data_IF_452911614281
#
_entry.id   IF_452911614281
#
_cell.length_a   1.000
_cell.length_b   1.000
_cell.length_c   1.000
_cell.angle_alpha   90.00
_cell.angle_beta   90.00
_cell.angle_gamma   90.00
#
_symmetry.space_group_name_H-M   'P 1'
#
loop_
_entity.id
_entity.type
_entity.pdbx_description
1 polymer ?
#
# COMPACT_ATOMS: atom_id res chain seq x y z
N UNK A 1 9.45 13.09 -17.95
CA UNK A 1 8.28 12.43 -17.21
C UNK A 1 9.30 10.65 -18.32
N UNK A 2 9.61 9.89 -18.00
CA UNK A 2 9.87 8.64 -18.57
C UNK A 2 8.75 7.57 -18.58
N UNK A 3 7.86 7.67 -19.85
CA UNK A 3 6.77 6.43 -19.77
C UNK A 3 7.84 5.10 -19.03
N UNK A 4 6.87 4.49 -18.45
CA UNK A 4 6.95 3.19 -17.60
C UNK A 4 6.21 1.95 -18.94
N UNK A 5 7.26 1.72 -19.87
CA UNK A 5 7.11 1.24 -21.13
C UNK A 5 7.27 0.08 -20.30
N UNK A 6 6.19 -0.92 -20.81
CA UNK A 6 6.04 -2.51 -20.09
C UNK A 6 7.29 -3.72 -20.28
N UNK A 7 8.22 -2.84 -20.72
CA UNK A 7 9.49 -3.53 -21.15
C UNK A 7 10.49 -3.50 -19.51
N UNK A 8 10.41 -2.46 -18.43
CA UNK A 8 10.78 -2.58 -17.14
C UNK A 8 10.27 -3.53 -15.83
N UNK A 9 9.13 -4.16 -16.10
CA UNK A 9 8.03 -4.54 -15.65
C UNK A 9 9.34 -5.92 -15.20
N UNK A 10 8.95 -6.50 -13.99
CA UNK A 10 9.77 -7.44 -13.21
C UNK A 10 9.06 -9.21 -13.98
N UNK A 11 9.38 -9.88 -14.47
CA UNK A 11 8.70 -11.13 -15.29
C UNK A 11 9.22 -12.04 -14.52
N UNK A 12 7.46 -12.79 -13.71
CA UNK A 12 7.84 -14.08 -13.20
C UNK A 12 7.10 -15.25 -13.78
N UNK A 13 7.69 -16.44 -14.00
CA UNK A 13 6.70 -17.20 -14.64
C UNK A 13 6.10 -18.54 -13.32
N UNK A 14 4.74 -18.35 -13.70
CA UNK A 14 4.09 -19.07 -12.56
C UNK A 14 3.26 -20.21 -12.96
N UNK A 15 3.76 -22.09 -12.26
CA UNK A 15 2.99 -22.67 -12.85
C UNK A 15 1.86 -22.88 -12.19
N UNK A 16 1.09 -22.97 -13.09
CA UNK A 16 -0.40 -22.93 -12.84
C UNK A 16 -0.99 -24.31 -12.78
N UNK A 17 -1.82 -25.06 -11.23
CA UNK A 17 -2.59 -26.16 -11.88
C UNK A 17 -3.39 -26.47 -12.51
N UNK A 18 -4.03 -27.68 -13.45
CA UNK A 18 -5.19 -27.59 -14.36
C UNK A 18 -6.35 -27.14 -13.63
N UNK A 19 -6.62 -26.01 -14.59
CA UNK A 19 -8.12 -25.45 -14.83
C UNK A 19 -8.11 -23.98 -13.76
N UNK A 20 -6.63 -23.44 -12.97
CA UNK A 20 -6.67 -22.26 -12.17
C UNK A 20 -6.72 -21.21 -13.06
N UNK A 21 -5.82 -21.40 -14.26
CA UNK A 21 -6.10 -20.52 -15.70
C UNK A 21 -7.20 -19.95 -16.26
N UNK A 22 -8.21 -20.51 -16.28
CA UNK A 22 -9.68 -20.21 -17.16
C UNK A 22 -10.17 -19.83 -15.68
N UNK A 23 -10.34 -20.26 -14.35
CA UNK A 23 -10.66 -19.39 -13.39
C UNK A 23 -10.38 -17.97 -13.20
N UNK A 24 -8.96 -17.98 -13.43
CA UNK A 24 -8.50 -16.54 -13.48
C UNK A 24 -9.20 -15.41 -14.31
N UNK A 25 -9.12 -16.35 -15.56
CA UNK A 25 -9.64 -15.54 -16.81
C UNK A 25 -11.36 -14.97 -16.82
N UNK A 26 -11.60 -15.75 -16.11
CA UNK A 26 -13.19 -15.55 -15.62
C UNK A 26 -13.31 -14.62 -14.98
N UNK A 27 -12.78 -14.68 -13.65
CA UNK A 27 -12.58 -13.43 -12.78
C UNK A 27 -11.79 -12.12 -13.41
N UNK A 28 -10.78 -12.31 -14.37
CA UNK A 28 -10.54 -10.64 -15.21
C UNK A 28 -11.47 -10.22 -15.89
N UNK A 29 -12.53 -11.02 -16.97
CA UNK A 29 -13.84 -11.03 -17.72
C UNK A 29 -14.66 -10.21 -16.70
N UNK A 30 -14.97 -10.46 -15.58
CA UNK A 30 -16.00 -10.46 -14.45
C UNK A 30 -15.35 -8.71 -14.08
N UNK A 31 -14.61 -8.39 -13.80
CA UNK A 31 -13.56 -7.72 -13.37
C UNK A 31 -13.33 -6.20 -14.65
N UNK A 32 -13.39 -6.65 -15.80
CA UNK A 32 -13.07 -5.70 -16.77
C UNK A 32 -11.24 -5.67 -16.73
N UNK A 33 -10.94 -6.47 -16.58
CA UNK A 33 -9.01 -6.36 -16.29
C UNK A 33 -8.55 -7.33 -17.21
N UNK A 34 -7.51 -7.34 -17.75
CA UNK A 34 -6.82 -8.04 -18.36
C UNK A 34 -6.19 -9.01 -17.05
N UNK A 35 -5.97 -10.50 -18.11
CA UNK A 35 -5.51 -11.75 -16.89
C UNK A 35 -4.37 -11.22 -15.92
N UNK A 36 -3.17 -10.38 -16.71
CA UNK A 36 -2.00 -9.89 -16.18
C UNK A 36 -2.57 -9.01 -15.09
N UNK A 37 -3.51 -8.03 -15.24
CA UNK A 37 -3.90 -6.93 -14.50
C UNK A 37 -4.62 -7.36 -13.26
N UNK A 38 -5.34 -8.41 -13.45
CA UNK A 38 -5.82 -9.54 -12.36
C UNK A 38 -5.09 -10.02 -11.27
N UNK A 39 -4.12 -10.95 -12.10
CA UNK A 39 -3.08 -11.26 -10.78
C UNK A 39 -2.55 -10.66 -10.28
N UNK A 40 -2.27 -9.21 -10.76
CA UNK A 40 -1.04 -8.10 -10.57
C UNK A 40 -2.05 -7.80 -9.38
N UNK A 41 -3.22 -7.47 -9.43
CA UNK A 41 -4.49 -7.29 -8.14
C UNK A 41 -4.59 -7.52 -7.05
N UNK A 42 -4.56 -9.40 -7.76
CA UNK A 42 -4.81 -10.18 -6.27
C UNK A 42 -3.29 -10.27 -5.20
N UNK A 43 -2.09 -10.28 -6.31
CA UNK A 43 -0.72 -10.15 -5.49
C UNK A 43 -0.93 -8.78 -4.54
N UNK A 44 -1.20 -7.83 -5.29
CA UNK A 44 -1.09 -7.09 -4.43
C UNK A 44 -2.10 -6.33 -3.22
N UNK A 45 -3.33 -7.43 -3.23
CA UNK A 45 -3.94 -7.27 -2.06
C UNK A 45 -3.76 -7.98 -0.94
N UNK A 46 -3.06 -9.34 -1.60
CA UNK A 46 -2.42 -10.42 -0.43
C UNK A 46 -0.84 -10.21 0.01
N UNK A 47 0.32 -9.62 -0.63
CA UNK A 47 0.97 -9.28 -0.60
C UNK A 47 1.38 -7.47 -0.57
N UNK A 48 0.62 -6.87 0.34
CA UNK A 48 0.75 -5.21 0.06
C UNK A 48 2.47 -4.81 -0.01
N UNK A 49 2.59 -3.78 -0.77
CA UNK A 49 3.92 -3.42 -0.13
C UNK A 49 4.75 -2.92 0.22
N UNK A 50 5.84 -3.61 0.98
CA UNK A 50 6.38 -3.24 2.04
C UNK A 50 5.78 -1.83 2.76
N UNK A 51 5.20 -1.30 3.93
CA UNK A 51 5.63 -0.27 4.64
C UNK A 51 6.97 0.17 4.40
N UNK A 52 7.47 1.29 4.48
CA UNK A 52 8.80 2.20 3.94
C UNK A 52 9.14 1.75 5.69
N UNK A 53 10.13 1.17 6.46
CA UNK A 53 10.34 0.78 7.20
C UNK A 53 11.02 2.40 8.08
N UNK A 54 10.98 3.24 7.24
CA UNK A 54 12.09 4.51 7.86
C UNK A 54 10.16 5.53 8.61
N UNK A 55 9.20 4.46 8.97
CA UNK A 55 8.45 4.92 9.63
C UNK A 55 8.41 4.14 11.23
N UNK A 56 9.26 5.00 12.22
CA UNK A 56 10.11 4.20 13.24
C UNK A 56 8.88 3.71 14.77
N UNK A 57 7.71 3.77 14.17
CA UNK A 57 6.36 3.68 15.04
C UNK A 57 5.58 2.82 14.24
N UNK A 58 5.34 1.58 14.91
CA UNK A 58 4.34 0.52 14.54
C UNK A 58 3.10 0.91 14.43
N UNK A 59 2.43 2.32 15.00
CA UNK A 59 1.09 2.37 15.04
C UNK A 59 1.03 3.50 13.74
N UNK A 60 1.52 4.71 13.27
CA UNK A 60 1.92 5.07 12.07
C UNK A 60 1.71 4.64 11.48
N UNK A 61 2.79 3.14 10.94
CA UNK A 61 2.69 2.55 9.89
C UNK A 61 1.31 2.15 9.39
N UNK A 62 0.36 1.20 10.63
CA UNK A 62 -0.54 0.68 10.34
C UNK A 62 -1.76 2.36 9.90
N UNK A 63 -1.65 3.14 10.26
CA UNK A 63 -2.68 3.74 9.89
C UNK A 63 -2.35 4.31 8.63
N UNK A 64 -0.98 4.91 7.99
CA UNK A 64 -0.55 5.08 6.61
C UNK A 64 -1.54 3.75 5.59
N UNK A 65 -1.00 2.45 6.23
CA UNK A 65 -1.48 1.35 5.27
C UNK A 65 -2.77 1.74 5.23
N UNK A 66 -3.94 1.72 6.26
CA UNK A 66 -5.08 2.07 5.96
C UNK A 66 -5.67 2.74 5.57
N UNK A 67 -4.88 3.78 5.32
CA UNK A 67 -5.30 5.34 4.59
C UNK A 67 -4.88 5.31 3.01
N UNK A 68 -3.83 4.29 2.97
CA UNK A 68 -3.58 4.31 1.37
C UNK A 68 -4.71 3.07 0.93
N UNK A 69 -4.75 2.08 1.64
CA UNK A 69 -5.88 1.05 1.11
C UNK A 69 -7.34 1.98 1.18
N UNK A 70 -8.24 2.67 1.61
CA UNK A 70 -8.78 3.50 1.24
C UNK A 70 -8.93 3.95 0.41
N UNK A 71 -7.61 5.11 0.11
CA UNK A 71 -7.89 5.81 -1.25
C UNK A 71 -7.60 4.80 -2.40
N UNK A 72 -7.09 3.68 -2.44
CA UNK A 72 -6.81 2.95 -3.96
C UNK A 72 -8.45 2.44 -4.42
N UNK A 73 -9.50 2.74 -3.01
CA UNK A 73 -11.03 2.38 -3.57
C UNK A 73 -11.63 3.32 -3.92
N UNK A 74 -11.10 4.47 -4.45
CA UNK A 74 -11.43 6.07 -5.19
C UNK A 74 -12.75 6.82 -4.17
N UNK A 75 -12.60 6.86 -2.72
CA UNK A 75 -13.62 7.18 -2.11
C UNK A 75 -14.45 8.38 -2.90
N UNK A 76 -16.31 8.77 -2.37
CA UNK A 76 -15.97 10.05 -3.06
C UNK A 76 -15.48 11.21 -2.89
N UNK A 77 -15.22 12.36 -3.31
CA UNK A 77 -14.99 13.34 -2.35
C UNK A 77 -15.80 13.64 -1.18
N UNK A 78 -15.74 14.13 -0.35
CA UNK A 78 -16.19 14.05 0.82
C UNK A 78 -17.75 13.32 1.91
N UNK A 79 -16.79 11.85 1.65
CA UNK A 79 -17.40 10.80 2.09
C UNK A 79 -17.11 10.78 3.56
N UNK A 80 -17.37 9.99 3.86
CA UNK A 80 -17.06 9.50 5.22
C UNK A 80 -15.58 8.59 5.13
N UNK A 81 -15.66 8.16 4.27
CA UNK A 81 -14.06 7.09 3.65
C UNK A 81 -13.09 7.94 3.65
N UNK A 82 -13.70 8.94 2.76
CA UNK A 82 -12.72 9.59 2.89
C UNK A 82 -11.82 10.75 3.81
N UNK A 83 -12.51 11.07 4.63
CA UNK A 83 -12.42 11.98 5.92
C UNK A 83 -11.57 10.48 6.76
N UNK A 84 -12.15 9.62 7.20
CA UNK A 84 -10.96 8.47 7.47
C UNK A 84 -9.98 8.75 7.06
N UNK A 85 -9.71 8.54 5.57
CA UNK A 85 -8.42 8.53 5.25
C UNK A 85 -7.50 9.34 5.40
N UNK A 86 -8.03 10.40 5.35
CA UNK A 86 -7.46 12.17 6.10
C UNK A 86 -7.18 11.72 7.36
N UNK A 87 -7.73 11.11 8.19
CA UNK A 87 -7.42 11.56 9.81
C UNK A 87 -6.52 10.43 9.78
N UNK A 88 -6.48 9.17 9.13
CA UNK A 88 -5.39 8.30 9.30
C UNK A 88 -4.14 9.14 9.00
N UNK A 89 -4.13 9.57 7.64
CA UNK A 89 -3.04 10.10 7.42
C UNK A 89 -2.54 11.07 8.35
N UNK A 90 -2.83 12.64 8.92
CA UNK A 90 -2.99 13.56 9.85
C UNK A 90 -2.55 12.23 11.70
N UNK A 91 -3.04 11.77 11.44
CA UNK A 91 -2.39 11.01 12.93
C UNK A 91 -1.45 10.06 12.71
N UNK A 92 -1.19 9.47 11.38
CA UNK A 92 0.22 8.45 11.61
C UNK A 92 1.53 9.42 11.06
N UNK A 93 1.27 11.30 10.72
CA UNK A 93 2.38 12.31 10.61
C UNK A 93 2.63 12.66 12.09
N UNK A 94 1.66 12.69 12.82
CA UNK A 94 1.66 13.08 14.44
C UNK A 94 2.47 11.86 15.37
N UNK A 95 2.17 11.00 14.68
CA UNK A 95 2.78 10.02 15.76
C UNK A 95 4.38 9.94 15.36
N UNK A 96 4.41 10.47 13.80
CA UNK A 96 5.88 10.00 13.47
C UNK A 96 6.92 11.43 13.79
N UNK A 97 6.15 12.35 14.03
CA UNK A 97 6.70 13.78 13.73
C UNK A 97 7.51 13.91 15.44
N UNK A 98 6.03 12.90 16.59
CA UNK A 98 6.25 12.96 17.78
C UNK A 98 7.41 11.98 18.11
N UNK A 99 7.71 11.12 18.04
CA UNK A 99 8.72 9.93 17.85
C UNK A 99 9.99 10.52 17.60
N UNK A 100 10.04 11.12 16.25
CA UNK A 100 11.26 11.78 16.00
C UNK A 100 11.94 12.51 16.97
N UNK A 101 10.79 13.36 17.79
CA UNK A 101 10.98 14.64 18.77
C UNK A 101 11.59 13.87 19.67
N UNK A 102 11.01 12.54 20.11
CA UNK A 102 11.48 11.98 21.55
C UNK A 102 12.67 11.44 21.09
N UNK A 103 13.27 10.60 20.00
CA UNK A 103 14.61 10.07 19.69
C UNK A 103 15.50 11.20 19.52
N UNK A 104 15.59 12.34 18.97
CA UNK A 104 16.52 13.41 18.98
C UNK A 104 16.80 14.09 20.56
N UNK A 105 15.81 13.99 21.12
CA UNK A 105 15.61 14.57 22.95
C UNK A 105 16.68 13.78 23.33
N UNK A 106 16.25 12.64 23.50
CA UNK A 106 17.06 11.46 24.17
C UNK A 106 19.24 11.48 23.54
N UNK A 107 18.80 11.25 22.11
CA UNK A 107 20.48 12.18 21.88
C UNK A 107 21.10 13.01 22.26
N UNK A 108 20.79 14.28 22.82
CA UNK A 108 21.05 15.58 23.05
C UNK A 108 21.18 15.32 24.63
N UNK A 109 20.65 14.30 25.30
CA UNK A 109 20.76 14.07 27.09
C UNK A 109 22.41 13.29 27.43
N UNK A 110 22.57 12.59 26.26
CA UNK A 110 23.81 11.67 27.06
C UNK A 110 25.30 12.05 26.73
N UNK A 111 25.40 13.57 26.35
CA UNK A 111 26.60 13.91 26.49
C UNK A 111 27.01 14.85 26.40
N UNK A 112 27.23 14.66 28.78
CA UNK A 112 27.10 15.62 29.66
C UNK A 112 27.85 14.90 30.81
#
# INVERSE_FOLDING_TARGET
MPEQSSQNQDKFIVRLPDGLRDRIRLAAEANHRSMNAEVVALLEENYPAPVPENVTDPAARLLFWLAKRIRRRTPKPGSARERQAALYESIASDITARMEAIHQSNQKGGNG
#
